data_IF_420132513976
#
_entry.id   IF_420132513976
#
_cell.length_a   1.000
_cell.length_b   1.000
_cell.length_c   1.000
_cell.angle_alpha   90.00
_cell.angle_beta   90.00
_cell.angle_gamma   90.00
#
_symmetry.space_group_name_H-M   'P 1'
#
loop_
_entity.id
_entity.type
_entity.pdbx_description
1 polymer ?
#
# COMPACT_ATOMS: atom_id res chain seq x y z
N UNK A 1 42.48 51.13 -32.46
CA UNK A 1 42.44 49.40 -33.23
C UNK A 1 41.29 48.80 -32.64
N UNK A 2 40.53 48.33 -33.31
CA UNK A 2 39.20 47.10 -32.95
C UNK A 2 39.70 45.71 -32.75
N UNK A 3 39.71 45.24 -31.98
CA UNK A 3 39.56 43.48 -31.18
C UNK A 3 38.63 42.80 -31.71
N UNK A 4 38.77 42.07 -33.24
CA UNK A 4 37.91 40.80 -33.48
C UNK A 4 37.67 40.39 -32.73
N UNK A 5 36.33 40.61 -32.17
CA UNK A 5 35.92 39.41 -31.35
C UNK A 5 35.79 37.91 -31.85
N UNK A 6 36.07 37.28 -32.12
CA UNK A 6 35.79 35.97 -32.87
C UNK A 6 34.58 35.27 -32.00
N UNK A 7 33.75 35.13 -32.84
CA UNK A 7 32.07 34.74 -32.30
C UNK A 7 32.58 33.17 -32.91
N UNK A 8 32.71 32.14 -31.55
CA UNK A 8 32.61 30.96 -31.96
C UNK A 8 30.98 30.21 -32.00
N UNK A 9 30.65 30.03 -32.50
CA UNK A 9 29.05 29.78 -32.99
C UNK A 9 29.03 28.15 -33.25
N UNK A 10 28.34 27.92 -32.30
CA UNK A 10 28.09 26.47 -31.87
C UNK A 10 27.56 25.52 -33.41
N UNK A 11 28.33 24.39 -33.61
CA UNK A 11 27.94 23.59 -35.23
C UNK A 11 27.46 22.59 -34.63
N UNK A 12 26.37 22.34 -35.61
CA UNK A 12 25.18 21.15 -35.86
C UNK A 12 26.26 20.39 -35.90
N UNK A 13 27.47 20.25 -35.70
CA UNK A 13 27.76 18.87 -35.45
C UNK A 13 27.95 18.45 -34.00
N UNK A 14 28.63 19.69 -33.36
CA UNK A 14 28.49 19.40 -31.75
C UNK A 14 27.41 19.17 -31.22
N UNK A 15 25.97 19.73 -31.41
CA UNK A 15 24.55 19.04 -31.17
C UNK A 15 24.30 18.17 -31.33
N UNK A 16 24.37 17.52 -31.88
CA UNK A 16 24.55 16.15 -32.84
C UNK A 16 25.05 14.86 -32.27
N UNK A 17 26.14 15.52 -32.09
CA UNK A 17 26.94 14.11 -30.92
C UNK A 17 26.70 14.17 -29.87
N UNK A 18 25.88 15.27 -28.92
CA UNK A 18 25.57 15.33 -27.42
C UNK A 18 23.95 14.48 -27.75
N UNK A 19 23.06 15.07 -28.73
CA UNK A 19 22.06 14.34 -28.85
C UNK A 19 21.83 12.74 -28.44
N UNK A 20 22.83 12.50 -29.52
CA UNK A 20 23.32 10.80 -29.84
C UNK A 20 23.50 10.22 -28.23
N UNK A 21 24.96 10.53 -28.02
CA UNK A 21 25.46 9.94 -26.59
C UNK A 21 23.81 10.49 -25.03
N UNK A 22 23.16 11.52 -25.34
CA UNK A 22 22.00 11.14 -24.25
C UNK A 22 20.97 10.08 -24.94
N UNK A 23 20.77 9.63 -25.96
CA UNK A 23 19.94 8.95 -26.29
C UNK A 23 19.98 8.05 -26.13
N UNK A 24 21.72 7.28 -26.04
CA UNK A 24 22.34 6.17 -25.75
C UNK A 24 22.37 5.98 -23.75
N UNK A 25 22.00 6.65 -23.19
CA UNK A 25 22.33 7.12 -21.97
C UNK A 25 20.95 7.26 -21.27
N UNK A 26 19.84 7.79 -22.09
CA UNK A 26 18.40 7.49 -21.68
C UNK A 26 17.73 6.13 -22.12
N UNK A 27 18.52 5.17 -23.11
CA UNK A 27 17.59 4.06 -23.48
C UNK A 27 18.13 2.71 -22.12
N UNK A 28 19.24 3.09 -21.70
CA UNK A 28 19.41 2.19 -20.38
C UNK A 28 18.62 2.71 -19.00
N UNK A 29 18.82 4.00 -19.00
CA UNK A 29 18.29 4.70 -17.37
C UNK A 29 16.83 4.37 -17.33
N UNK A 30 15.96 4.51 -18.82
CA UNK A 30 14.43 3.89 -18.30
C UNK A 30 14.04 3.23 -17.39
N UNK A 31 14.81 1.45 -18.31
CA UNK A 31 14.44 0.67 -17.50
C UNK A 31 14.63 0.77 -16.48
N UNK A 32 15.82 1.14 -15.85
CA UNK A 32 16.61 0.70 -14.21
C UNK A 32 15.49 1.33 -13.65
N UNK A 33 15.76 2.74 -13.89
CA UNK A 33 14.32 3.59 -13.18
C UNK A 33 13.18 3.21 -12.93
N UNK A 34 12.52 2.43 -14.10
CA UNK A 34 11.14 2.42 -13.19
C UNK A 34 11.08 0.78 -12.69
N UNK A 35 12.00 -0.18 -12.33
CA UNK A 35 12.14 -1.55 -11.90
C UNK A 35 12.46 -0.57 -10.43
N UNK A 36 13.17 0.59 -10.49
CA UNK A 36 13.90 0.83 -9.37
C UNK A 36 12.12 1.37 -8.68
N UNK A 37 11.66 2.38 -9.19
CA UNK A 37 10.30 3.04 -9.05
C UNK A 37 9.59 2.00 -8.28
N UNK A 38 9.27 1.20 -8.87
CA UNK A 38 8.28 -0.05 -8.71
C UNK A 38 8.59 -0.63 -7.19
N UNK A 39 9.78 -0.91 -7.06
CA UNK A 39 10.27 -1.51 -5.25
C UNK A 39 10.32 -0.54 -4.71
N UNK A 40 10.13 1.07 -4.56
CA UNK A 40 10.04 2.10 -4.18
C UNK A 40 8.76 2.07 -3.39
N UNK A 41 7.71 1.76 -4.74
CA UNK A 41 6.26 1.86 -4.49
C UNK A 41 5.72 0.66 -3.73
N UNK A 42 6.19 -0.82 -3.72
CA UNK A 42 6.22 -1.83 -2.88
C UNK A 42 6.61 -1.47 -1.53
N UNK A 43 7.31 -1.24 -1.37
CA UNK A 43 8.23 -1.16 0.02
C UNK A 43 7.88 0.07 0.56
N UNK A 44 6.87 1.19 -0.06
CA UNK A 44 6.06 2.04 0.78
C UNK A 44 4.62 1.47 1.38
N UNK A 45 4.35 0.46 0.30
CA UNK A 45 2.34 -0.04 0.73
C UNK A 45 3.18 -0.60 2.16
N UNK A 46 3.99 -1.96 1.98
CA UNK A 46 4.45 -2.47 3.17
C UNK A 46 4.47 -1.52 4.00
N UNK A 47 5.74 -0.52 4.64
CA UNK A 47 5.34 -0.01 5.15
C UNK A 47 4.22 0.92 5.83
N UNK A 48 3.48 1.01 4.96
CA UNK A 48 2.28 1.71 5.97
C UNK A 48 1.29 0.63 6.53
N UNK A 49 1.46 -0.60 5.10
CA UNK A 49 0.94 -1.72 6.23
C UNK A 49 1.57 -2.51 7.63
N UNK A 50 2.71 -2.58 7.91
CA UNK A 50 3.20 -2.50 9.33
C UNK A 50 3.13 -1.36 10.17
N UNK A 51 2.68 0.23 9.70
CA UNK A 51 2.41 1.31 10.57
C UNK A 51 0.87 0.96 11.19
N UNK A 52 -0.18 0.65 10.16
CA UNK A 52 -1.25 -0.31 10.64
C UNK A 52 -1.75 -0.96 11.08
N UNK A 53 -0.21 -2.20 11.55
CA UNK A 53 -0.24 -3.26 12.06
C UNK A 53 0.08 -2.98 13.51
N UNK A 54 1.15 -2.07 13.42
CA UNK A 54 1.51 -1.51 14.83
C UNK A 54 0.26 -1.14 16.00
N UNK A 55 -0.33 0.09 15.36
CA UNK A 55 -1.78 0.49 15.72
C UNK A 55 -2.72 -0.77 16.08
N UNK A 56 -2.87 -0.47 15.08
CA UNK A 56 -3.98 -2.21 15.45
C UNK A 56 -3.97 -2.87 16.89
N UNK A 57 -2.72 -3.15 16.61
CA UNK A 57 -1.77 -4.01 18.11
C UNK A 57 -2.15 -3.12 19.22
N UNK A 58 -1.81 -2.18 18.89
CA UNK A 58 -1.62 -0.90 20.54
C UNK A 58 -3.37 -1.25 20.73
N UNK A 59 -4.30 -0.98 20.00
CA UNK A 59 -5.87 -0.51 20.12
C UNK A 59 -6.18 -2.00 20.72
N UNK A 60 -5.66 -3.35 20.05
CA UNK A 60 -6.18 -4.83 21.10
C UNK A 60 -5.97 -4.84 22.60
N UNK A 61 -4.80 -4.36 22.36
CA UNK A 61 -3.79 -4.23 24.31
C UNK A 61 -4.69 -3.12 24.71
N UNK A 62 -5.27 -2.23 24.34
CA UNK A 62 -6.09 -1.11 24.66
C UNK A 62 -7.25 -1.66 25.37
N UNK A 63 -7.72 -2.49 24.91
CA UNK A 63 -9.06 -3.24 25.47
C UNK A 63 -10.54 -3.42 24.32
N UNK A 64 -9.99 -2.77 22.95
CA UNK A 64 -11.31 -3.05 22.04
C UNK A 64 -11.89 -4.01 22.02
N UNK A 65 -12.69 -4.63 22.22
CA UNK A 65 -13.47 -5.93 22.10
C UNK A 65 -15.39 -5.84 22.10
N UNK A 66 -15.81 -4.87 21.79
CA UNK A 66 -16.92 -4.43 21.72
C UNK A 66 -17.57 -2.95 21.03
N UNK A 67 -18.59 -3.28 20.82
CA UNK A 67 -19.01 -1.90 19.84
C UNK A 67 -18.85 -0.35 20.60
N UNK A 68 -18.94 -0.27 22.16
CA UNK A 68 -18.07 0.63 22.40
C UNK A 68 -16.78 1.15 22.58
N UNK A 69 -16.41 0.28 22.67
CA UNK A 69 -14.80 0.26 22.52
C UNK A 69 -14.20 0.64 21.25
N UNK A 70 -14.72 -0.24 20.55
CA UNK A 70 -14.13 0.21 18.61
C UNK A 70 -14.85 1.91 18.40
N UNK A 71 -15.80 2.10 19.05
CA UNK A 71 -16.43 3.59 18.68
C UNK A 71 -15.39 4.83 19.37
N UNK A 72 -14.73 4.02 20.40
CA UNK A 72 -14.23 5.48 21.26
C UNK A 72 -12.81 5.20 20.60
N UNK A 73 -12.36 3.68 20.14
CA UNK A 73 -10.67 4.22 19.48
C UNK A 73 -11.22 4.48 17.87
N UNK A 74 -12.20 5.10 17.49
CA UNK A 74 -12.19 5.41 16.00
C UNK A 74 -12.52 4.38 14.91
N UNK A 75 -13.08 3.40 15.77
CA UNK A 75 -13.39 2.16 14.63
C UNK A 75 -14.52 1.87 14.43
N UNK A 76 -15.50 1.19 13.26
CA UNK A 76 -16.55 0.75 13.26
C UNK A 76 -16.66 -0.46 13.38
N UNK A 77 -17.20 -1.01 14.41
CA UNK A 77 -17.76 -2.32 14.31
C UNK A 77 -18.76 -2.71 13.46
N UNK A 78 -18.12 -4.05 13.32
CA UNK A 78 -19.53 -4.86 12.53
C UNK A 78 -19.87 -6.08 13.47
N UNK A 79 -21.83 -6.07 13.73
CA UNK A 79 -21.53 -7.53 14.83
C UNK A 79 -21.86 -8.27 13.93
N UNK A 80 -21.85 -9.58 13.68
CA UNK A 80 -21.45 -10.52 13.02
C UNK A 80 -22.61 -11.58 14.06
N UNK A 81 -23.46 -12.26 13.38
CA UNK A 81 -24.58 -13.49 14.34
C UNK A 81 -23.58 -14.58 14.60
N UNK A 82 -22.49 -14.67 15.26
CA UNK A 82 -21.85 -15.53 15.54
C UNK A 82 -20.49 -15.13 17.01
N UNK A 83 -19.38 -15.74 16.76
CA UNK A 83 -18.31 -15.30 17.40
C UNK A 83 -16.92 -14.10 16.79
N UNK A 84 -17.49 -14.60 15.37
CA UNK A 84 -16.38 -13.54 14.55
C UNK A 84 -17.02 -12.06 14.66
N UNK A 85 -17.94 -11.29 15.22
CA UNK A 85 -18.01 -9.92 15.42
C UNK A 85 -16.31 -8.84 15.56
N UNK A 86 -16.06 -7.95 14.80
CA UNK A 86 -14.94 -7.22 14.27
C UNK A 86 -15.11 -5.69 14.58
N UNK A 87 -14.36 -5.14 14.93
CA UNK A 87 -13.29 -3.78 14.99
C UNK A 87 -12.88 -3.25 14.01
N UNK A 88 -13.72 -2.55 12.89
CA UNK A 88 -12.22 -2.19 11.28
C UNK A 88 -12.44 -0.71 11.33
N UNK A 89 -11.75 -0.31 10.30
CA UNK A 89 -11.40 0.84 9.79
C UNK A 89 -9.93 1.27 8.85
N UNK A 90 -10.26 2.24 8.27
CA UNK A 90 -8.92 2.62 6.85
C UNK A 90 -8.04 3.44 7.99
N UNK A 91 -6.55 2.85 7.41
CA UNK A 91 -5.79 3.26 7.66
C UNK A 91 -5.42 4.61 7.33
N UNK A 92 -5.40 6.03 7.82
CA UNK A 92 -5.37 7.09 7.37
C UNK A 92 -3.28 7.59 7.76
N UNK A 93 -2.59 7.16 6.68
CA UNK A 93 -1.19 7.54 6.55
C UNK A 93 -0.97 8.96 7.11
N UNK A 94 -1.67 9.91 6.79
CA UNK A 94 -1.49 11.37 6.63
C UNK A 94 -1.44 11.32 8.00
N UNK A 95 -2.82 11.18 9.54
CA UNK A 95 -2.65 11.36 10.60
C UNK A 95 -2.58 10.31 11.62
N UNK A 96 -1.87 9.33 10.87
CA UNK A 96 -1.63 8.09 11.48
C UNK A 96 -2.96 7.13 12.82
N UNK A 97 -3.68 7.40 11.77
CA UNK A 97 -4.68 7.42 13.12
C UNK A 97 -5.90 6.35 12.05
N UNK A 98 -7.12 5.72 12.20
CA UNK A 98 -7.83 5.00 11.98
C UNK A 98 -9.44 5.71 12.00
N UNK A 99 -9.74 5.86 10.59
CA UNK A 99 -10.98 6.48 10.54
C UNK A 99 -12.25 5.28 10.32
N UNK A 100 -13.29 5.51 11.30
CA UNK A 100 -14.48 4.39 10.94
C UNK A 100 -15.41 4.24 9.92
N UNK A 101 -15.02 4.09 8.51
CA UNK A 101 -15.26 4.14 7.16
C UNK A 101 -15.03 2.27 6.30
N UNK A 102 -15.72 2.31 5.87
CA UNK A 102 -15.21 1.37 4.47
C UNK A 102 -14.29 1.37 3.11
N UNK A 103 -13.58 1.14 3.01
CA UNK A 103 -13.02 1.22 1.21
C UNK A 103 -13.66 2.18 0.42
N UNK A 104 -14.73 1.66 0.20
CA UNK A 104 -15.90 2.32 -0.22
C UNK A 104 -16.28 3.57 -0.30
N UNK A 105 -16.16 4.02 0.89
CA UNK A 105 -16.58 5.53 1.54
C UNK A 105 -15.19 6.13 1.53
N UNK A 106 -13.87 5.77 1.33
CA UNK A 106 -12.62 6.68 0.62
C UNK A 106 -12.73 7.26 -0.56
N UNK A 107 -12.34 8.41 -0.48
CA UNK A 107 -12.61 9.58 -2.08
C UNK A 107 -11.39 9.26 -2.57
N UNK A 108 -9.87 8.91 -1.89
CA UNK A 108 -8.75 9.16 -2.21
C UNK A 108 -8.17 7.59 -1.81
N UNK A 109 -7.86 7.05 -3.23
CA UNK A 109 -6.63 6.16 -2.63
C UNK A 109 -5.33 6.43 -2.76
N UNK A 110 -4.63 6.07 -1.61
CA UNK A 110 -3.23 5.86 -1.37
C UNK A 110 -1.58 4.93 -1.22
N UNK A 111 -2.75 3.70 -2.08
CA UNK A 111 -1.66 2.58 -2.30
C UNK A 111 -1.04 2.76 -3.37
N UNK A 112 0.38 2.47 -3.93
CA UNK A 112 1.56 2.91 -4.63
C UNK A 112 1.68 1.82 -5.83
N UNK A 113 1.91 0.87 -5.27
CA UNK A 113 2.14 -0.33 -6.49
C UNK A 113 0.88 -0.60 -7.28
N UNK A 114 1.86 -0.92 -8.53
CA UNK A 114 1.59 -1.00 -9.81
C UNK A 114 1.24 -2.77 -10.49
N UNK A 115 0.85 -3.10 -11.60
CA UNK A 115 1.22 -4.79 -11.98
C UNK A 115 1.86 -4.94 -12.47
N UNK A 116 3.12 -3.46 -12.50
CA UNK A 116 4.56 -4.57 -12.75
C UNK A 116 5.13 -4.73 -11.76
N UNK A 117 5.71 -6.01 -11.83
CA UNK A 117 6.01 -6.73 -10.85
C UNK A 117 7.53 -6.36 -10.49
N UNK A 118 8.37 -6.03 -9.42
CA UNK A 118 9.57 -6.19 -8.69
C UNK A 118 10.42 -6.83 -8.95
N UNK A 119 9.75 -8.34 -9.02
CA UNK A 119 10.27 -9.58 -9.10
C UNK A 119 10.61 -10.35 -7.38
N UNK A 120 10.05 -9.63 -6.57
CA UNK A 120 9.54 -9.94 -5.21
C UNK A 120 8.72 -10.18 -4.57
N UNK A 121 8.69 -11.57 -3.30
CA UNK A 121 7.84 -12.26 -2.99
C UNK A 121 7.75 -11.80 -1.73
N UNK A 122 6.80 -10.88 -1.20
CA UNK A 122 6.29 -10.82 0.11
C UNK A 122 5.47 -11.52 1.16
N UNK A 123 6.50 -12.64 1.80
CA UNK A 123 5.31 -13.65 2.81
C UNK A 123 5.74 -12.89 4.28
N UNK A 124 4.33 -13.07 4.89
CA UNK A 124 4.27 -13.24 6.47
C UNK A 124 4.86 -14.61 7.04
N UNK A 125 4.47 -15.91 6.67
CA UNK A 125 4.91 -17.16 7.37
C UNK A 125 4.42 -17.73 6.23
N UNK A 126 5.04 -19.13 6.44
CA UNK A 126 4.77 -20.10 5.03
C UNK A 126 3.92 -20.28 4.44
N UNK A 127 2.38 -19.64 5.10
CA UNK A 127 1.13 -20.22 4.45
C UNK A 127 0.36 -18.84 3.82
N UNK A 128 0.94 -17.56 4.10
CA UNK A 128 0.26 -16.48 4.18
C UNK A 128 1.51 -15.65 3.73
N UNK A 129 0.97 -15.18 2.22
CA UNK A 129 1.29 -13.70 1.33
C UNK A 129 1.00 -12.21 2.11
N UNK A 130 2.07 -11.32 2.32
CA UNK A 130 1.42 -9.87 3.04
C UNK A 130 0.80 -9.12 1.72
N UNK A 131 1.66 -9.39 0.58
CA UNK A 131 1.59 -8.30 -0.40
C UNK A 131 1.95 -9.06 -2.15
N UNK A 132 1.14 -8.51 -3.15
CA UNK A 132 1.26 -9.12 -4.01
C UNK A 132 1.41 -8.30 -5.33
N UNK A 133 2.86 -8.35 -5.73
CA UNK A 133 3.36 -7.16 -6.20
C UNK A 133 2.91 -7.69 -7.77
N UNK A 134 2.05 -8.02 -8.25
CA UNK A 134 1.56 -8.30 -9.43
C UNK A 134 0.06 -7.28 -9.14
N UNK A 135 -0.50 -7.34 -8.61
CA UNK A 135 -1.73 -6.53 -8.41
C UNK A 135 -1.86 -5.42 -8.35
N UNK A 136 -2.48 -4.40 -8.70
CA UNK A 136 -2.48 -3.06 -8.96
C UNK A 136 -3.05 -2.12 -7.87
N UNK A 137 -2.61 -1.13 -6.90
CA UNK A 137 -2.89 -0.63 -5.61
C UNK A 137 -3.37 0.53 -6.20
N UNK A 138 -2.97 0.95 -6.95
CA UNK A 138 -3.22 2.73 -7.31
C UNK A 138 -4.64 2.91 -7.29
N UNK A 139 -5.97 2.27 -6.67
CA UNK A 139 -7.14 2.50 -6.16
C UNK A 139 -7.18 1.35 -4.56
N UNK A 140 -6.02 1.49 -4.31
CA UNK A 140 -6.44 0.76 -3.11
C UNK A 140 -5.84 1.44 -1.73
N UNK A 141 -6.83 1.38 -0.35
CA UNK A 141 -6.02 1.77 0.44
C UNK A 141 -6.42 1.18 1.41
N UNK A 142 -5.40 0.83 2.57
CA UNK A 142 -5.54 -0.22 3.69
C UNK A 142 -6.16 -0.15 5.05
N UNK A 143 -6.93 -1.19 4.94
CA UNK A 143 -7.77 -2.00 6.36
C UNK A 143 -7.46 -2.22 7.32
N UNK A 144 -7.71 -2.28 8.60
CA UNK A 144 -7.48 -3.76 9.47
C UNK A 144 -9.02 -4.24 10.14
N UNK A 145 -8.73 -5.46 10.56
CA UNK A 145 -10.23 -5.72 11.23
C UNK A 145 -9.47 -6.62 12.10
N UNK A 146 -10.03 -5.97 13.91
CA UNK A 146 -9.68 -6.62 14.88
C UNK A 146 -11.05 -7.84 15.09
N UNK A 147 -10.31 -8.59 15.59
CA UNK A 147 -11.22 -9.86 15.90
C UNK A 147 -10.98 -10.14 17.55
N UNK A 148 -11.25 -9.23 18.30
CA UNK A 148 -11.22 -9.29 19.05
C UNK A 148 -11.95 -10.88 20.17
N UNK A 149 -12.79 -11.38 19.84
CA UNK A 149 -13.89 -12.15 20.15
C UNK A 149 -13.82 -13.38 19.79
N UNK A 150 -13.87 -14.92 20.74
CA UNK A 150 -14.41 -16.30 19.72
C UNK A 150 -12.43 -16.60 19.84
N UNK A 151 -12.71 -18.05 19.65
CA UNK A 151 -11.51 -18.84 19.90
C UNK A 151 -10.16 -18.89 18.38
N UNK A 152 -10.30 -17.95 18.00
CA UNK A 152 -9.45 -17.40 16.90
C UNK A 152 -9.21 -15.51 17.05
N UNK A 153 -9.05 -15.35 17.89
CA UNK A 153 -8.78 -14.17 18.28
C UNK A 153 -7.77 -13.25 17.02
N UNK A 154 -7.77 -12.54 16.25
CA UNK A 154 -6.75 -12.31 15.14
C UNK A 154 -6.91 -10.52 14.89
N UNK A 155 -5.83 -9.88 14.41
CA UNK A 155 -5.78 -8.67 13.78
C UNK A 155 -5.64 -8.88 11.91
N UNK A 156 -6.08 -8.85 11.25
CA UNK A 156 -5.93 -8.86 9.54
C UNK A 156 -5.58 -6.79 9.25
N UNK A 157 -4.37 -6.81 8.79
CA UNK A 157 -4.19 -5.99 7.84
C UNK A 157 -4.36 -6.11 5.97
N UNK A 158 -4.97 -5.32 5.45
CA UNK A 158 -4.88 -5.72 3.91
C UNK A 158 -5.09 -4.73 3.05
N UNK A 159 -5.59 -5.07 2.22
CA UNK A 159 -5.51 -3.57 0.82
C UNK A 159 -6.82 -4.17 0.21
N UNK A 160 -8.00 -2.89 0.37
CA UNK A 160 -8.80 -3.02 -0.70
C UNK A 160 -9.25 -1.93 -1.63
N UNK A 161 -9.88 -2.24 -2.72
CA UNK A 161 -10.20 -1.17 -3.70
C UNK A 161 -11.30 -0.21 -3.32
N UNK A 162 -11.03 0.78 -3.39
CA UNK A 162 -12.03 1.75 -3.23
C UNK A 162 -13.09 2.09 -4.10
N UNK A 163 -13.18 1.23 -4.99
CA UNK A 163 -14.42 1.33 -6.40
C UNK A 163 -15.46 0.26 -5.93
N UNK A 164 -15.18 -0.94 -5.46
CA UNK A 164 -16.10 -2.00 -5.19
C UNK A 164 -15.70 -2.79 -3.82
N UNK A 165 -15.01 -1.93 -3.20
CA UNK A 165 -14.98 -2.87 -1.96
C UNK A 165 -14.48 -4.34 -1.54
N UNK A 166 -13.39 -4.50 -3.16
CA UNK A 166 -12.87 -6.10 -2.91
C UNK A 166 -11.62 -5.74 -2.40
N UNK A 167 -10.88 -7.40 -1.88
CA UNK A 167 -9.66 -7.17 -1.44
C UNK A 167 -8.69 -7.19 -2.68
N UNK A 168 -7.41 -6.47 -2.46
CA UNK A 168 -6.91 -6.58 -3.93
C UNK A 168 -6.01 -7.69 -4.23
N UNK A 169 -6.37 -8.71 -5.16
CA UNK A 169 -5.99 -9.95 -5.21
C UNK A 169 -6.77 -11.03 -4.18
N UNK A 170 -6.71 -12.14 -5.07
CA UNK A 170 -7.24 -12.62 -3.95
C UNK A 170 -8.88 -13.42 -4.77
N UNK A 171 -9.53 -14.49 -4.81
CA UNK A 171 -11.04 -14.43 -4.81
C UNK A 171 -11.97 -13.39 -4.21
N UNK A 172 -12.60 -12.91 -5.16
CA UNK A 172 -13.81 -12.00 -5.33
C UNK A 172 -14.85 -12.60 -4.23
N UNK A 173 -15.58 -11.42 -3.30
CA UNK A 173 -16.87 -11.94 -2.38
C UNK A 173 -16.19 -13.42 -1.05
N UNK A 174 -14.59 -13.28 -0.85
CA UNK A 174 -14.42 -13.39 -0.07
C UNK A 174 -14.22 -12.58 1.24
N UNK A 175 -14.82 -13.18 2.47
CA UNK A 175 -14.56 -12.21 4.06
C UNK A 175 -13.37 -12.91 4.64
N UNK A 176 -12.15 -13.77 3.88
CA UNK A 176 -10.78 -13.95 3.95
C UNK A 176 -9.71 -13.17 3.41
N UNK A 177 -8.93 -12.24 3.75
CA UNK A 177 -8.34 -11.66 2.63
C UNK A 177 -7.48 -12.57 2.25
N UNK A 178 -6.75 -12.95 0.88
CA UNK A 178 -5.65 -13.46 0.64
C UNK A 178 -3.96 -13.19 1.10
N UNK A 179 -4.19 -11.61 0.89
CA UNK A 179 -2.92 -11.39 0.89
C UNK A 179 -2.92 -9.98 2.26
N UNK A 180 -2.39 -10.48 3.02
CA UNK A 180 -2.59 -9.70 4.60
C UNK A 180 -1.46 -9.90 5.36
N UNK A 181 -1.04 -9.25 6.22
CA UNK A 181 -0.49 -9.65 7.90
C UNK A 181 -1.51 -9.91 9.11
N UNK A 182 -1.80 -10.98 9.01
CA UNK A 182 -2.07 -11.67 10.53
C UNK A 182 -1.64 -11.91 11.63
N UNK A 183 -1.90 -11.10 12.62
CA UNK A 183 -1.43 -11.73 13.72
C UNK A 183 -2.58 -12.02 14.74
N UNK A 184 -2.10 -13.15 14.97
CA UNK A 184 -2.90 -14.14 15.94
C UNK A 184 -2.88 -13.17 17.42
N UNK A 185 -4.06 -13.62 18.14
CA UNK A 185 -3.68 -13.10 19.77
C UNK A 185 -4.14 -13.98 20.25
N UNK A 186 -3.63 -14.12 21.56
CA UNK A 186 -4.10 -15.80 22.90
C UNK A 186 -4.96 -15.13 23.57
#
# INVERSE_FOLDING_TARGET
MKKLRQKNGFTMAELLIVVAIIAVLVAIAIPILNTQLEKAREAHDIATMRSAASLAVEYYYAGVKDEDSAIAAGLKWWPNHGNDANAAGVYDPSTGKFLPKRSTDMKKAYGKGTKNDSQKTYTYNSDRQIYAPSENYSNAVCMIALYPNGNNKHIDVYWKDISNGNYIGGPKNSNDPKYSIRINID
#
